data_IF_961775168017
#
_entry.id   IF_961775168017
#
_cell.length_a   1.000
_cell.length_b   1.000
_cell.length_c   1.000
_cell.angle_alpha   90.00
_cell.angle_beta   90.00
_cell.angle_gamma   90.00
#
_symmetry.space_group_name_H-M   'P 1'
#
loop_
_entity.id
_entity.type
_entity.pdbx_description
1 polymer ?
#
# COMPACT_ATOMS: atom_id res chain seq x y z
N UNK A 1 27.43 7.65 -12.44
CA UNK A 1 26.05 6.91 -12.55
C UNK A 1 25.90 7.01 -11.55
N UNK A 2 24.57 7.62 -11.24
CA UNK A 2 24.01 8.34 -9.95
C UNK A 2 23.46 6.75 -9.27
N UNK A 3 23.97 6.53 -8.07
CA UNK A 3 23.59 5.44 -7.47
C UNK A 3 21.98 5.62 -6.49
N UNK A 4 21.13 4.86 -6.62
CA UNK A 4 19.68 5.55 -5.78
C UNK A 4 20.09 4.89 -4.65
N UNK A 5 20.12 5.60 -3.63
CA UNK A 5 20.05 5.48 -1.93
C UNK A 5 18.89 4.17 -2.23
N UNK A 6 19.27 2.87 -1.81
CA UNK A 6 17.95 1.70 -1.16
C UNK A 6 18.05 1.53 0.01
N UNK A 7 18.48 2.74 1.05
CA UNK A 7 18.25 2.16 2.00
C UNK A 7 17.27 3.05 2.39
N UNK A 8 15.94 2.03 2.65
CA UNK A 8 14.85 2.57 2.97
C UNK A 8 14.54 2.61 4.78
N UNK A 9 14.38 4.22 5.08
CA UNK A 9 14.39 4.26 6.50
C UNK A 9 13.05 4.63 7.13
N UNK A 10 12.24 3.46 6.58
CA UNK A 10 10.89 3.19 6.73
C UNK A 10 10.61 2.38 7.76
N UNK A 11 10.53 2.15 9.01
CA UNK A 11 10.04 0.68 10.26
C UNK A 11 9.25 0.44 9.98
N UNK A 12 9.03 -1.07 10.09
CA UNK A 12 7.50 -1.94 10.21
C UNK A 12 6.70 -1.04 10.80
N UNK A 13 6.76 0.01 11.82
CA UNK A 13 5.46 1.09 12.28
C UNK A 13 5.19 1.96 11.49
N UNK A 14 6.20 2.51 10.41
CA UNK A 14 6.11 3.18 9.76
C UNK A 14 4.83 3.03 8.32
N UNK A 15 5.37 1.69 8.20
CA UNK A 15 4.57 1.06 6.84
C UNK A 15 3.25 0.76 7.51
N UNK A 16 3.12 0.28 8.34
CA UNK A 16 2.18 -0.35 9.47
C UNK A 16 0.58 1.08 9.48
N UNK A 17 1.60 2.06 9.83
CA UNK A 17 0.70 3.14 9.66
C UNK A 17 0.41 4.02 8.39
N UNK A 18 1.21 3.53 7.63
CA UNK A 18 1.14 4.13 6.21
C UNK A 18 -0.04 2.53 5.35
N UNK A 19 -0.10 1.63 5.21
CA UNK A 19 -1.00 0.90 5.36
C UNK A 19 -2.31 1.11 5.95
N UNK A 20 -2.51 1.20 7.16
CA UNK A 20 -3.66 1.79 8.13
C UNK A 20 -4.59 3.30 7.02
N UNK A 21 -3.89 4.20 6.66
CA UNK A 21 -4.24 5.24 6.16
C UNK A 21 -4.78 4.87 5.07
N UNK A 22 -3.96 4.39 4.31
CA UNK A 22 -4.68 3.90 2.89
C UNK A 22 -6.19 3.46 3.22
N UNK A 23 -5.84 2.02 3.84
CA UNK A 23 -7.04 1.19 3.99
C UNK A 23 -8.26 1.87 4.22
N UNK A 24 -8.17 3.23 5.18
CA UNK A 24 -8.91 4.00 5.88
C UNK A 24 -9.50 4.98 5.03
N UNK A 25 -8.49 5.56 3.70
CA UNK A 25 -9.14 6.38 2.69
C UNK A 25 -10.02 5.69 1.77
N UNK A 26 -9.51 4.54 1.43
CA UNK A 26 -10.30 3.30 0.26
C UNK A 26 -11.20 3.25 0.42
N UNK A 27 -11.92 2.84 2.33
CA UNK A 27 -12.97 2.91 2.97
C UNK A 27 -13.68 3.97 3.04
N UNK A 28 -13.37 5.21 2.69
CA UNK A 28 -14.28 6.35 2.71
C UNK A 28 -14.71 6.67 1.48
N UNK A 29 -13.71 6.60 0.19
CA UNK A 29 -14.00 6.68 -0.82
C UNK A 29 -15.12 5.58 -1.46
N UNK A 30 -14.61 4.33 -1.37
CA UNK A 30 -15.83 3.58 -1.39
C UNK A 30 -17.38 3.83 -1.04
N UNK A 31 -17.32 4.64 0.25
CA UNK A 31 -18.61 4.55 0.74
C UNK A 31 -19.70 5.99 -0.08
N UNK A 32 -18.13 7.08 -0.56
CA UNK A 32 -18.75 8.31 -1.43
C UNK A 32 -19.16 7.78 -2.57
N UNK A 33 -18.74 6.37 -3.32
CA UNK A 33 -19.19 5.96 -4.86
C UNK A 33 -20.52 5.44 -4.86
N UNK A 34 -21.30 4.94 -3.54
CA UNK A 34 -22.68 4.79 -3.26
C UNK A 34 -23.78 5.79 -4.29
N UNK A 35 -23.98 7.16 -4.80
CA UNK A 35 -24.91 8.00 -4.67
C UNK A 35 -24.53 8.18 -6.00
N UNK A 36 -24.79 7.28 -7.35
CA UNK A 36 -24.99 8.21 -8.71
C UNK A 36 -23.59 8.00 -9.15
N UNK A 37 -23.68 7.76 -10.63
CA UNK A 37 -22.31 7.99 -11.11
C UNK A 37 -22.38 9.41 -11.67
N UNK A 38 -21.44 9.71 -11.07
CA UNK A 38 -21.13 11.16 -10.72
C UNK A 38 -19.56 11.53 -11.74
N UNK A 39 -19.22 12.17 -12.01
CA UNK A 39 -18.00 12.29 -12.76
C UNK A 39 -17.09 12.03 -11.49
N UNK A 40 -17.43 12.57 -9.93
CA UNK A 40 -16.57 12.18 -8.88
C UNK A 40 -16.36 10.73 -8.34
N UNK A 41 -17.79 10.46 -8.75
CA UNK A 41 -17.79 8.70 -8.20
C UNK A 41 -16.44 7.96 -9.18
N UNK A 42 -16.33 8.69 -10.72
CA UNK A 42 -15.17 7.53 -10.92
C UNK A 42 -13.86 8.15 -11.12
N UNK A 43 -13.39 9.61 -10.51
CA UNK A 43 -12.54 9.90 -9.92
C UNK A 43 -11.91 9.13 -8.55
N UNK A 44 -12.82 9.00 -7.83
CA UNK A 44 -12.99 7.91 -6.73
C UNK A 44 -12.37 6.48 -6.88
N UNK A 45 -13.54 6.39 -7.75
CA UNK A 45 -12.97 4.98 -8.39
C UNK A 45 -11.49 4.73 -8.65
N UNK A 46 -10.83 5.88 -9.59
CA UNK A 46 -9.38 5.66 -10.43
C UNK A 46 -8.83 5.86 -8.65
N UNK A 47 -8.98 6.77 -7.84
CA UNK A 47 -8.27 6.85 -6.85
C UNK A 47 -8.27 5.31 -5.59
N UNK A 48 -9.22 5.23 -5.39
CA UNK A 48 -9.05 3.43 -5.24
C UNK A 48 -8.32 2.84 -5.55
N UNK A 49 -8.28 3.21 -7.21
CA UNK A 49 -7.33 1.47 -7.60
C UNK A 49 -5.58 2.15 -7.56
N UNK A 50 -5.65 3.52 -7.52
CA UNK A 50 -4.30 3.89 -7.72
C UNK A 50 -3.93 3.38 -5.76
N UNK A 51 -4.41 3.43 -5.26
CA UNK A 51 -4.25 3.11 -3.45
C UNK A 51 -4.17 2.31 -3.13
N UNK A 52 -4.84 0.72 -4.27
CA UNK A 52 -4.59 -0.57 -3.99
C UNK A 52 -3.18 -0.88 -4.57
N UNK A 53 -2.87 -0.01 -6.25
CA UNK A 53 -1.53 -0.28 -6.43
C UNK A 53 -0.63 -0.27 -5.65
N UNK A 54 -0.18 0.99 -4.50
CA UNK A 54 0.28 1.19 -3.75
C UNK A 54 0.13 0.25 -2.63
N UNK A 55 -0.49 0.09 -2.38
CA UNK A 55 -1.03 -1.27 -1.01
C UNK A 55 -0.16 -2.06 -1.59
N UNK A 56 -0.40 -2.82 -2.82
CA UNK A 56 0.05 -3.77 -3.11
C UNK A 56 1.63 -3.94 -3.33
N UNK A 57 2.45 -2.66 -3.25
CA UNK A 57 3.73 -2.32 -3.51
C UNK A 57 4.20 -2.78 -1.92
N UNK A 58 3.60 -2.29 -1.21
CA UNK A 58 3.79 -2.49 0.26
C UNK A 58 3.69 -4.07 0.73
N UNK A 59 2.90 -4.95 0.65
CA UNK A 59 2.83 -6.23 0.61
C UNK A 59 3.89 -6.60 0.36
N UNK A 60 4.63 -6.63 -0.98
CA UNK A 60 5.26 -7.34 -1.41
C UNK A 60 7.22 -7.09 -0.98
N UNK A 61 6.85 -5.77 -0.52
CA UNK A 61 8.00 -4.83 0.40
C UNK A 61 7.37 -5.73 2.04
N UNK A 62 6.84 -6.02 2.35
CA UNK A 62 6.47 -6.54 3.66
C UNK A 62 6.79 -8.21 3.32
N UNK A 63 6.49 -8.79 2.60
CA UNK A 63 7.77 -10.14 2.68
C UNK A 63 9.22 -10.17 2.74
N UNK A 64 9.74 -9.26 2.10
CA UNK A 64 11.16 -8.84 2.85
C UNK A 64 11.49 -9.04 4.35
N UNK A 65 10.51 -8.03 4.79
CA UNK A 65 10.53 -7.99 5.94
C UNK A 65 9.73 -9.21 7.40
N UNK A 66 9.44 -10.38 6.22
CA UNK A 66 9.04 -11.45 6.92
C UNK A 66 10.35 -12.30 7.55
N UNK A 67 10.27 -12.91 8.66
CA UNK A 67 11.48 -13.89 9.03
C UNK A 67 12.05 -15.06 7.82
N UNK A 68 12.94 -14.54 7.48
CA UNK A 68 13.86 -15.62 6.75
C UNK A 68 14.84 -16.40 7.57
N UNK A 69 14.51 -17.66 6.90
CA UNK A 69 15.65 -18.80 7.89
C UNK A 69 17.31 -18.07 7.85
N UNK A 70 17.78 -18.43 8.87
CA UNK A 70 19.17 -18.36 8.40
C UNK A 70 20.03 -18.56 7.43
N UNK A 71 19.20 -19.55 6.70
CA UNK A 71 19.57 -19.58 5.17
C UNK A 71 19.12 -18.81 4.58
N UNK A 72 18.15 -17.72 4.43
CA UNK A 72 17.93 -16.72 3.29
C UNK A 72 16.22 -17.46 2.46
N UNK A 73 16.11 -18.05 2.90
CA UNK A 73 14.61 -18.83 2.65
C UNK A 73 13.07 -18.31 3.67
N UNK A 74 12.19 -17.34 3.11
CA UNK A 74 11.14 -17.42 3.87
C UNK A 74 10.51 -18.33 4.42
N UNK A 75 9.78 -18.37 5.50
CA UNK A 75 8.86 -18.87 6.54
C UNK A 75 7.41 -19.12 5.80
N UNK A 76 7.61 -20.10 5.24
CA UNK A 76 5.70 -19.93 4.42
C UNK A 76 4.73 -19.89 5.61
#
# INVERSE_FOLDING_TARGET
MTTYNKSFELSIKDIDLIERSMRYQISHLARTEASVQTQESIENHNKIIELMNVLSTFHNQKIWYGQIHHTGVPLG
#
